data_IF_823111156032
#
_entry.id   IF_823111156032
#
_cell.length_a   1.000
_cell.length_b   1.000
_cell.length_c   1.000
_cell.angle_alpha   90.00
_cell.angle_beta   90.00
_cell.angle_gamma   90.00
#
_symmetry.space_group_name_H-M   'P 1'
#
loop_
_entity.id
_entity.type
_entity.pdbx_description
1 polymer ?
#
# COMPACT_ATOMS: atom_id res chain seq x y z
N UNK A 1 8.61 11.87 -11.54
CA UNK A 1 9.56 11.49 -10.61
C UNK A 1 8.10 10.88 -9.40
N UNK A 2 8.39 8.94 -8.81
CA UNK A 2 7.69 8.60 -8.68
C UNK A 2 8.15 8.70 -6.43
N UNK A 3 7.16 8.56 -5.95
CA UNK A 3 6.73 8.97 -4.13
C UNK A 3 6.25 7.49 -3.89
N UNK A 4 6.37 7.42 -2.72
CA UNK A 4 5.79 6.37 -1.84
C UNK A 4 4.25 7.25 -1.59
N UNK A 5 3.27 5.85 -1.60
CA UNK A 5 1.55 6.48 -1.46
C UNK A 5 1.27 5.60 -0.36
N UNK A 6 0.63 5.90 0.47
CA UNK A 6 0.04 5.49 1.60
C UNK A 6 -2.04 4.95 1.28
N UNK A 7 -1.95 3.83 1.03
CA UNK A 7 -3.64 3.29 1.02
C UNK A 7 -4.11 3.16 2.09
N UNK A 8 -4.98 3.01 2.57
CA UNK A 8 -6.02 2.08 3.15
C UNK A 8 -6.98 1.57 2.41
N UNK A 9 -7.18 0.43 2.49
CA UNK A 9 -7.63 -0.52 1.64
C UNK A 9 -8.70 -1.09 2.70
N UNK A 10 -9.72 -2.26 1.80
CA UNK A 10 -11.12 -2.01 2.60
C UNK A 10 -10.99 -3.84 2.41
N UNK A 11 -10.88 -4.63 2.99
CA UNK A 11 -10.73 -6.03 3.07
C UNK A 11 -12.22 -6.80 3.50
N UNK A 12 -12.97 -6.98 2.68
CA UNK A 12 -13.82 -7.98 3.21
C UNK A 12 -15.09 -8.50 2.04
N UNK A 13 -16.30 -9.19 2.46
CA UNK A 13 -17.06 -9.78 1.29
C UNK A 13 -18.70 -8.49 1.83
N UNK A 14 -19.41 -8.24 0.68
CA UNK A 14 -20.72 -7.50 1.43
C UNK A 14 -21.38 -8.44 1.93
N UNK A 15 -21.85 -8.17 3.20
CA UNK A 15 -22.51 -8.72 4.06
C UNK A 15 -21.87 -9.41 5.43
N UNK A 16 -20.43 -8.96 5.62
CA UNK A 16 -20.03 -9.48 6.84
C UNK A 16 -20.12 -8.01 7.70
N UNK A 17 -20.60 -7.92 8.85
CA UNK A 17 -20.66 -6.77 9.84
C UNK A 17 -19.61 -6.92 10.24
N UNK A 18 -17.69 -6.92 9.95
CA UNK A 18 -16.73 -6.32 9.96
C UNK A 18 -16.14 -6.54 8.49
N UNK A 19 -16.05 -4.86 8.07
CA UNK A 19 -15.17 -4.50 7.38
C UNK A 19 -13.38 -4.48 7.58
N UNK A 20 -12.52 -4.71 7.83
CA UNK A 20 -11.40 -4.66 8.12
C UNK A 20 -10.37 -4.04 7.43
N UNK A 21 -9.77 -3.10 7.76
CA UNK A 21 -8.96 -1.76 7.20
C UNK A 21 -7.29 -2.47 6.78
N UNK A 22 -6.82 -2.07 5.84
CA UNK A 22 -5.83 -2.73 5.37
C UNK A 22 -4.89 -1.20 5.22
N UNK A 23 -3.60 -1.04 5.33
CA UNK A 23 -3.09 -0.22 4.94
C UNK A 23 -1.34 -0.96 4.18
N UNK A 24 -1.98 -0.20 2.65
CA UNK A 24 -0.39 -0.55 1.53
C UNK A 24 0.13 0.66 1.96
N UNK A 25 1.45 0.38 1.58
CA UNK A 25 2.12 1.03 0.71
C UNK A 25 2.25 0.92 -0.61
N UNK A 26 2.32 1.96 -2.11
CA UNK A 26 2.43 1.55 -2.60
C UNK A 26 3.75 2.89 -3.53
N UNK A 27 4.66 2.57 -4.68
CA UNK A 27 5.63 3.44 -5.28
C UNK A 27 4.51 3.75 -6.31
N UNK A 28 4.62 4.78 -6.85
CA UNK A 28 4.20 5.59 -8.00
C UNK A 28 4.39 6.85 -8.23
N UNK A 29 3.37 7.71 -9.43
CA UNK A 29 4.11 8.88 -10.08
C UNK A 29 2.81 9.50 -9.48
N UNK A 30 2.08 9.21 -9.38
CA UNK A 30 0.28 10.27 -9.10
C UNK A 30 -0.64 9.01 -8.66
N UNK A 31 -1.53 9.51 -7.92
CA UNK A 31 -2.76 9.05 -6.93
C UNK A 31 -3.30 7.74 -7.94
N UNK A 32 -3.39 8.73 -9.09
CA UNK A 32 -4.23 7.36 -10.39
C UNK A 32 -3.62 6.06 -10.52
N UNK A 33 -2.01 6.30 -10.88
CA UNK A 33 -1.33 4.89 -11.10
C UNK A 33 -1.86 3.87 -9.73
N UNK A 34 -1.66 4.85 -8.28
CA UNK A 34 -2.53 4.24 -7.42
C UNK A 34 -3.34 3.18 -7.21
N UNK A 35 -4.14 3.91 -7.83
CA UNK A 35 -5.86 3.35 -7.74
C UNK A 35 -5.73 1.97 -8.99
N UNK A 36 -4.95 2.30 -9.97
CA UNK A 36 -4.77 1.05 -10.89
C UNK A 36 -4.63 0.13 -10.57
N UNK A 37 -3.34 0.24 -9.38
CA UNK A 37 -2.70 -0.79 -9.06
C UNK A 37 -3.52 -1.35 -7.83
N UNK A 38 -4.13 -0.58 -7.06
CA UNK A 38 -5.26 -1.11 -6.02
C UNK A 38 -6.45 -1.95 -7.07
N UNK A 39 -6.68 -1.99 -8.23
CA UNK A 39 -7.80 -2.73 -8.57
C UNK A 39 -6.98 -3.76 -9.13
N UNK A 40 -5.69 -4.21 -9.55
CA UNK A 40 -5.21 -5.33 -9.68
C UNK A 40 -4.68 -6.20 -7.84
N UNK A 41 -5.33 -5.19 -7.00
CA UNK A 41 -4.79 -6.25 -5.84
C UNK A 41 -6.00 -7.38 -5.33
N UNK A 42 -5.78 -8.58 -5.42
CA UNK A 42 -6.81 -9.22 -5.37
C UNK A 42 -7.64 -9.63 -4.15
N UNK A 43 -6.90 -9.16 -2.86
CA UNK A 43 -7.66 -8.99 -1.28
C UNK A 43 -7.92 -8.30 -1.43
N UNK A 44 -8.82 -6.88 -1.89
CA UNK A 44 -9.37 -5.93 -1.85
C UNK A 44 -10.34 -5.27 -2.61
N UNK A 45 -9.83 -6.27 -4.06
CA UNK A 45 -10.26 -6.20 -5.37
C UNK A 45 -11.06 -4.54 -5.87
N UNK A 46 -10.23 -3.45 -5.95
CA UNK A 46 -10.17 -2.09 -6.03
C UNK A 46 -10.65 -1.19 -4.93
N UNK A 47 -11.26 -1.76 -3.93
CA UNK A 47 -11.79 -1.09 -2.85
C UNK A 47 -10.66 -0.39 -1.72
N UNK A 48 -10.85 1.08 -1.75
CA UNK A 48 -10.01 1.76 -0.70
C UNK A 48 -11.03 2.65 0.29
N UNK A 49 -10.30 3.04 0.92
CA UNK A 49 -11.18 4.18 1.97
C UNK A 49 -10.68 5.54 1.29
N UNK A 50 -9.00 5.96 1.29
CA UNK A 50 -8.09 6.49 1.00
C UNK A 50 -7.03 6.16 0.52
N UNK A 51 -6.44 7.58 -0.45
CA UNK A 51 -5.30 7.47 -0.72
C UNK A 51 -4.32 8.62 -0.39
N UNK A 52 -3.33 9.02 -0.03
CA UNK A 52 -2.22 9.79 0.14
C UNK A 52 -0.77 9.79 -0.19
N UNK A 53 -0.20 10.67 -0.67
CA UNK A 53 0.91 10.89 -0.58
C UNK A 53 1.96 10.99 0.95
N UNK A 54 2.60 10.29 1.45
CA UNK A 54 3.57 10.23 2.16
C UNK A 54 4.51 11.38 2.35
N UNK A 55 5.05 11.60 3.36
CA UNK A 55 5.98 13.32 3.41
C UNK A 55 7.22 12.32 3.12
N UNK A 56 8.41 12.93 2.68
CA UNK A 56 9.59 12.11 1.86
C UNK A 56 10.85 11.67 2.99
N UNK A 57 9.84 12.48 4.42
CA UNK A 57 10.73 11.76 6.04
C UNK A 57 9.75 10.27 6.33
N UNK A 58 8.70 10.26 6.16
CA UNK A 58 7.45 9.03 6.29
C UNK A 58 8.58 7.86 5.17
N UNK A 59 8.78 8.76 4.14
CA UNK A 59 9.08 7.81 2.51
C UNK A 59 10.96 7.18 3.13
N UNK A 60 11.45 7.73 3.82
CA UNK A 60 12.81 7.07 4.14
C UNK A 60 12.57 6.34 5.53
N UNK A 61 11.89 6.75 6.53
CA UNK A 61 11.27 5.18 7.47
C UNK A 61 10.58 4.28 6.91
N UNK A 62 9.55 4.40 6.13
CA UNK A 62 8.98 3.02 5.79
C UNK A 62 10.17 2.31 4.83
N UNK A 63 11.07 3.01 3.70
CA UNK A 63 12.25 2.24 3.71
C UNK A 63 13.18 1.54 3.73
N UNK A 64 13.59 2.20 5.09
CA UNK A 64 14.39 1.72 6.26
C UNK A 64 13.82 0.65 7.30
N UNK A 65 12.78 0.40 7.69
CA UNK A 65 11.79 -0.39 7.92
C UNK A 65 11.59 -1.71 6.58
N UNK A 66 11.52 -1.55 5.37
CA UNK A 66 11.12 -2.46 4.34
C UNK A 66 12.73 -3.49 4.42
N UNK A 67 14.10 -2.68 4.39
CA UNK A 67 15.11 -3.57 4.39
C UNK A 67 15.48 -3.67 5.50
N UNK A 68 14.85 -3.28 6.67
CA UNK A 68 15.04 -3.82 8.07
C UNK A 68 14.59 -5.09 8.34
N UNK A 69 13.08 -5.14 7.65
CA UNK A 69 12.54 -6.51 8.16
C UNK A 69 13.04 -7.71 7.23
N UNK A 70 13.20 -7.07 6.17
CA UNK A 70 13.66 -8.45 4.90
C UNK A 70 13.49 -8.69 4.37
N UNK A 71 11.79 -8.90 4.68
CA UNK A 71 10.90 -9.61 4.07
C UNK A 71 10.68 -9.62 2.57
N UNK A 72 11.01 -8.40 1.94
CA UNK A 72 11.00 -8.39 0.47
C UNK A 72 12.28 -6.80 -0.03
N UNK A 73 12.73 -7.02 -0.71
CA UNK A 73 13.79 -6.28 -1.17
C UNK A 73 13.42 -4.94 -1.40
N UNK A 74 13.90 -3.27 -0.84
CA UNK A 74 13.31 -2.39 -1.15
C UNK A 74 13.09 -2.01 -2.69
N UNK A 75 13.93 -2.71 -3.84
CA UNK A 75 13.41 -2.79 -4.97
C UNK A 75 11.54 -3.48 -5.45
N UNK A 76 11.80 -4.51 -5.20
CA UNK A 76 10.66 -5.49 -5.08
C UNK A 76 9.27 -4.88 -4.13
N UNK A 77 9.18 -3.50 -3.49
CA UNK A 77 8.67 -2.89 -2.86
C UNK A 77 8.20 -2.09 -3.75
N UNK A 78 9.39 -1.53 -4.09
CA UNK A 78 8.91 -0.48 -5.33
C UNK A 78 8.00 -0.90 -6.63
N UNK A 79 8.49 -1.92 -6.57
CA UNK A 79 7.58 -2.65 -7.83
C UNK A 79 6.22 -3.16 -7.82
N UNK A 80 6.45 -3.11 -6.49
CA UNK A 80 4.23 -4.33 -5.66
C UNK A 80 4.12 -3.32 -5.19
N UNK A 81 3.56 -3.77 -3.59
CA UNK A 81 2.97 -3.49 -2.91
C UNK A 81 3.39 -3.69 -2.11
N UNK A 82 3.50 -2.97 -0.10
CA UNK A 82 3.89 -3.01 1.15
C UNK A 82 2.93 -3.06 1.87
N UNK A 83 2.68 -4.22 2.79
CA UNK A 83 1.80 -4.47 3.71
C UNK A 83 2.71 -4.80 4.79
N UNK A 84 2.43 -3.68 5.96
CA UNK A 84 3.30 -3.89 7.23
C UNK A 84 2.11 -4.30 8.02
N UNK A 85 1.27 -4.74 8.15
CA UNK A 85 0.02 -5.12 8.97
C UNK A 85 -0.83 -6.76 8.78
N UNK A 86 0.09 -7.46 7.64
CA UNK A 86 -0.08 -8.82 7.36
C UNK A 86 0.81 -9.85 8.16
N UNK A 87 0.52 -10.14 9.12
CA UNK A 87 1.20 -10.97 9.85
C UNK A 87 0.33 -12.21 10.47
#
# INVERSE_FOLDING_TARGET
>A
MRYWYRAVLLRGHEGARKQKELTAYLFAENPVEVRDRIIEMPAVRGRYKSIRRISDDQAMRLEKRIVDEGRITLEKARETWYYPDIN
#
